data_IF_021577353662
#
_entry.id   IF_021577353662
#
_cell.length_a   1.000
_cell.length_b   1.000
_cell.length_c   1.000
_cell.angle_alpha   90.00
_cell.angle_beta   90.00
_cell.angle_gamma   90.00
#
_symmetry.space_group_name_H-M   'P 1'
#
loop_
_entity.id
_entity.type
_entity.pdbx_description
1 polymer ?
#
# COMPACT_ATOMS: atom_id res chain seq x y z
N UNK A 1 3.05 7.60 -11.06
CA UNK A 1 1.67 7.13 -11.22
C UNK A 1 0.44 8.03 -10.81
N UNK A 2 -0.10 8.73 -11.14
CA UNK A 2 -1.52 9.53 -10.24
C UNK A 2 -2.88 8.34 -10.19
N UNK A 3 -3.12 7.28 -10.54
CA UNK A 3 -4.04 6.28 -11.04
C UNK A 3 -4.01 5.13 -9.75
N UNK A 4 -4.79 4.64 -8.96
CA UNK A 4 -4.84 3.43 -8.07
C UNK A 4 -5.43 2.52 -8.86
N UNK A 5 -4.91 1.94 -9.45
CA UNK A 5 -5.67 0.99 -10.08
C UNK A 5 -4.61 -0.78 -10.48
N UNK A 6 -5.06 -1.57 -11.71
CA UNK A 6 -4.87 -2.78 -11.40
C UNK A 6 -3.38 -3.02 -12.18
N UNK A 7 -3.38 -1.89 -13.00
CA UNK A 7 -1.66 -1.40 -13.81
C UNK A 7 -0.89 -1.21 -12.58
N UNK A 8 -0.93 0.10 -11.69
CA UNK A 8 -0.16 0.90 -10.78
C UNK A 8 0.44 -0.72 -10.25
N UNK A 9 -0.84 -1.51 -9.44
CA UNK A 9 -0.68 -1.87 -8.18
C UNK A 9 0.38 -3.32 -8.95
N UNK A 10 0.19 -4.00 -10.58
CA UNK A 10 1.43 -4.64 -10.88
C UNK A 10 2.51 -3.98 -10.92
N UNK A 11 2.80 -2.89 -11.30
CA UNK A 11 4.09 -1.99 -11.09
C UNK A 11 4.45 -2.42 -9.71
N UNK A 12 3.39 -1.78 -8.35
CA UNK A 12 4.29 -1.88 -7.05
C UNK A 12 4.29 -3.37 -6.64
N UNK A 13 3.49 -4.24 -6.97
CA UNK A 13 4.31 -5.63 -6.67
C UNK A 13 5.64 -6.02 -7.50
N UNK A 14 6.28 -5.20 -8.50
CA UNK A 14 7.36 -5.54 -9.06
C UNK A 14 8.01 -4.81 -8.55
N UNK A 15 8.17 -3.75 -8.22
CA UNK A 15 9.05 -3.13 -6.57
C UNK A 15 9.26 -3.89 -5.75
N UNK A 16 8.25 -4.15 -5.08
CA UNK A 16 8.35 -5.06 -3.83
C UNK A 16 9.42 -6.02 -4.66
N UNK A 17 8.44 -6.75 -5.02
CA UNK A 17 9.54 -7.82 -5.56
C UNK A 17 11.23 -7.76 -6.00
N UNK A 18 11.64 -6.86 -6.40
CA UNK A 18 12.88 -6.31 -6.52
C UNK A 18 13.81 -5.95 -4.80
N UNK A 19 12.88 -5.63 -3.84
CA UNK A 19 13.70 -5.69 -2.51
C UNK A 19 13.19 -7.17 -1.76
N UNK A 20 12.73 -8.11 -1.93
CA UNK A 20 12.59 -9.18 -1.13
C UNK A 20 14.16 -9.85 -1.41
N UNK A 21 14.77 -10.53 -0.36
CA UNK A 21 16.01 -11.07 -0.94
C UNK A 21 16.09 -12.25 -1.36
N UNK A 22 17.22 -13.08 -1.80
CA UNK A 22 17.09 -13.89 -3.37
C UNK A 22 16.63 -15.03 -2.52
N UNK A 23 16.80 -15.09 -1.17
CA UNK A 23 16.43 -16.84 -0.63
C UNK A 23 15.10 -16.47 0.60
N UNK A 24 14.14 -16.00 0.06
CA UNK A 24 13.10 -14.95 0.66
C UNK A 24 12.01 -15.04 0.05
N UNK A 25 10.96 -15.62 0.48
CA UNK A 25 9.60 -15.36 0.12
C UNK A 25 8.48 -14.17 0.34
N UNK A 26 8.16 -13.41 -0.05
CA UNK A 26 7.56 -12.50 0.68
C UNK A 26 5.80 -13.26 0.83
N UNK A 27 5.09 -13.31 1.84
CA UNK A 27 3.80 -12.89 1.96
C UNK A 27 3.41 -11.52 2.04
N UNK A 28 2.42 -10.99 1.02
CA UNK A 28 1.76 -9.68 1.15
C UNK A 28 0.47 -9.79 1.46
N UNK A 29 0.17 -9.33 2.85
CA UNK A 29 -1.23 -8.84 3.29
C UNK A 29 -1.86 -7.54 2.74
N UNK A 30 -3.16 -7.58 2.09
CA UNK A 30 -3.72 -6.72 1.66
C UNK A 30 -5.27 -7.10 1.67
N UNK A 31 -6.02 -5.72 2.23
CA UNK A 31 -7.51 -5.73 2.03
C UNK A 31 -8.43 -6.16 0.31
N UNK A 32 -9.27 -6.38 0.23
CA UNK A 32 -10.09 -6.81 -1.02
C UNK A 32 -10.01 -5.83 -2.25
N UNK A 33 -9.65 -4.11 -1.98
CA UNK A 33 -10.08 -3.96 -3.07
C UNK A 33 -10.23 -4.08 -4.16
N UNK A 34 -10.66 -3.53 -5.48
CA UNK A 34 -11.43 -4.36 -6.77
C UNK A 34 -9.55 -4.42 -7.75
N UNK A 35 -8.78 -3.31 -7.26
CA UNK A 35 -7.37 -4.15 -8.26
C UNK A 35 -6.65 -4.08 -7.67
N UNK A 36 -6.26 -5.19 -6.21
CA UNK A 36 -5.99 -6.34 -5.64
C UNK A 36 -6.99 -7.32 -5.95
N UNK A 37 -7.78 -7.55 -5.66
CA UNK A 37 -8.12 -9.03 -6.21
C UNK A 37 -8.57 -9.03 -7.80
N UNK A 38 -7.89 -8.30 -8.97
CA UNK A 38 -8.37 -8.78 -10.02
C UNK A 38 -7.65 -9.70 -10.95
N UNK A 39 -8.12 -10.39 -12.05
CA UNK A 39 -7.64 -11.36 -12.58
C UNK A 39 -6.72 -11.02 -13.59
N UNK A 40 -6.83 -9.77 -14.11
CA UNK A 40 -5.65 -9.00 -14.93
C UNK A 40 -4.38 -8.76 -13.82
N UNK A 41 -4.31 -8.83 -12.62
CA UNK A 41 -2.98 -8.41 -11.86
C UNK A 41 -2.33 -9.31 -11.99
N UNK A 42 -0.42 -9.26 -12.31
CA UNK A 42 0.75 -9.94 -12.58
C UNK A 42 1.44 -9.87 -11.10
N UNK A 43 1.26 -10.91 -10.31
CA UNK A 43 2.00 -11.36 -8.95
C UNK A 43 3.30 -12.14 -9.36
N UNK A 44 4.14 -11.41 -8.81
CA UNK A 44 5.58 -12.11 -9.33
C UNK A 44 6.16 -13.74 -8.77
N UNK A 45 6.74 -14.54 -9.22
CA UNK A 45 6.52 -15.36 -8.22
C UNK A 45 7.18 -15.59 -7.12
N UNK A 46 7.68 -14.80 -6.64
CA UNK A 46 8.40 -14.41 -4.88
C UNK A 46 7.43 -13.64 -4.34
N UNK A 47 6.60 -13.76 -4.51
CA UNK A 47 5.40 -13.51 -3.61
C UNK A 47 4.20 -14.02 -3.37
N UNK A 48 3.58 -14.19 -2.35
CA UNK A 48 2.20 -14.80 -2.52
C UNK A 48 1.56 -13.72 -1.70
N UNK A 49 0.22 -13.61 -2.19
CA UNK A 49 -1.20 -12.70 -2.02
C UNK A 49 -1.51 -13.11 -0.43
N UNK A 50 -1.76 -12.25 0.71
CA UNK A 50 -2.78 -12.76 1.60
C UNK A 50 -3.96 -12.35 1.82
N UNK A 51 -5.10 -12.24 1.45
CA UNK A 51 -5.81 -11.44 1.71
C UNK A 51 -6.65 -11.70 2.61
N UNK A 52 -7.17 -10.33 3.36
CA UNK A 52 -7.38 -10.36 4.49
C UNK A 52 -9.04 -10.50 4.06
N UNK A 53 -10.19 -10.75 5.38
CA UNK A 53 -11.46 -10.69 5.64
C UNK A 53 -12.47 -10.20 4.72
N UNK A 54 -13.14 -9.86 4.14
CA UNK A 54 -13.89 -8.55 4.10
C UNK A 54 -14.37 -7.43 4.68
N UNK A 55 -14.12 -6.54 4.50
CA UNK A 55 -14.58 -5.56 5.86
C UNK A 55 -13.73 -5.42 7.13
N UNK A 56 -12.48 -5.96 7.17
CA UNK A 56 -11.77 -6.34 8.30
C UNK A 56 -10.78 -5.18 8.48
N UNK A 57 -11.04 -3.55 8.81
CA UNK A 57 -10.11 -2.68 8.40
C UNK A 57 -9.01 -2.69 9.98
N UNK A 58 -9.41 -3.68 10.66
CA UNK A 58 -9.03 -4.31 12.50
C UNK A 58 -7.78 -4.63 12.30
N UNK A 59 -8.04 -5.61 10.91
CA UNK A 59 -6.50 -6.45 10.90
C UNK A 59 -5.55 -6.33 9.61
N UNK A 60 -5.80 -5.14 9.28
CA UNK A 60 -5.23 -4.86 8.37
C UNK A 60 -3.57 -3.51 8.88
N UNK A 61 -2.78 -3.63 9.42
CA UNK A 61 -1.73 -2.80 10.45
C UNK A 61 -1.50 -1.63 9.55
N UNK A 62 -1.54 -1.35 8.59
CA UNK A 62 -1.29 -0.36 7.55
C UNK A 62 -2.72 0.42 8.17
N UNK A 63 -3.34 0.24 8.51
CA UNK A 63 -4.79 1.14 9.09
C UNK A 63 -3.92 2.13 10.69
N UNK A 64 -3.24 1.47 11.32
CA UNK A 64 -2.38 1.87 12.53
C UNK A 64 -1.52 2.87 12.17
N UNK A 65 -0.73 2.86 10.78
CA UNK A 65 -0.06 3.61 10.39
C UNK A 65 -0.66 5.30 9.92
N UNK A 66 -1.79 4.60 9.05
CA UNK A 66 -2.72 5.84 8.47
C UNK A 66 -2.98 6.36 10.00
N UNK A 67 -3.58 5.97 11.05
CA UNK A 67 -4.04 7.19 12.04
C UNK A 67 -3.24 7.23 12.79
N UNK A 68 -2.00 6.88 12.79
CA UNK A 68 -0.62 7.71 13.37
C UNK A 68 -0.47 8.93 12.69
N UNK A 69 -0.55 8.60 11.20
CA UNK A 69 0.05 10.06 10.36
C UNK A 69 -1.50 10.74 10.43
N UNK A 70 -2.42 10.55 10.35
CA UNK A 70 -3.23 11.53 10.88
C UNK A 70 -4.03 12.24 11.72
N UNK A 71 -3.75 11.84 13.02
CA UNK A 71 -3.39 12.30 14.14
C UNK A 71 -2.13 13.21 14.43
N UNK A 72 -1.26 12.54 14.31
CA UNK A 72 0.55 13.28 14.49
C UNK A 72 0.65 14.27 13.24
N UNK A 73 0.09 14.71 12.12
CA UNK A 73 1.46 14.99 11.12
C UNK A 73 0.04 15.77 10.10
N UNK A 74 -1.09 14.85 9.88
CA UNK A 74 -1.76 15.52 8.97
C UNK A 74 -3.51 15.92 9.16
N UNK A 75 -3.90 15.98 10.50
CA UNK A 75 -5.38 16.68 11.08
C UNK A 75 -5.08 18.23 11.17
N UNK A 76 -6.35 18.88 10.58
CA UNK A 76 -6.61 20.09 10.89
C UNK A 76 -5.15 21.10 10.40
N UNK A 77 -4.53 21.47 9.33
CA UNK A 77 -3.91 22.09 8.63
C UNK A 77 -3.89 22.05 7.12
N UNK A 78 -3.75 23.16 6.80
CA UNK A 78 -3.83 24.03 5.44
C UNK A 78 -2.57 23.49 4.96
N UNK A 79 -2.50 22.72 3.24
CA UNK A 79 -1.29 22.43 3.00
C UNK A 79 -1.01 23.32 1.06
N UNK A 80 -0.04 23.91 0.89
CA UNK A 80 0.08 24.88 -0.02
C UNK A 80 0.15 24.30 -0.93
N UNK A 81 0.77 22.79 -1.24
CA UNK A 81 0.65 21.94 -2.45
C UNK A 81 0.41 20.30 -2.45
N UNK A 82 0.51 19.51 -2.93
CA UNK A 82 1.06 18.60 -3.43
C UNK A 82 2.21 18.22 -2.55
N UNK A 83 3.59 18.63 -2.96
CA UNK A 83 4.51 18.92 -2.35
C UNK A 83 4.38 18.52 -0.81
N UNK A 84 3.73 19.95 -0.73
CA UNK A 84 4.04 20.20 1.45
C UNK A 84 2.87 19.16 1.69
N UNK A 85 2.13 18.22 1.24
CA UNK A 85 2.05 16.85 1.63
C UNK A 85 2.73 16.28 2.01
N UNK A 86 3.18 15.87 0.85
CA UNK A 86 4.04 14.85 1.18
C UNK A 86 5.56 14.72 1.64
N UNK A 87 6.30 15.69 1.97
CA UNK A 87 7.21 16.39 2.65
C UNK A 87 6.63 15.83 4.20
N UNK A 88 5.56 16.58 4.53
CA UNK A 88 4.83 16.13 5.68
C UNK A 88 5.05 14.74 5.96
N UNK A 89 4.33 13.72 5.00
CA UNK A 89 4.27 12.44 5.11
C UNK A 89 5.49 11.78 5.27
N UNK A 90 6.67 12.43 4.26
CA UNK A 90 8.04 12.11 4.73
C UNK A 90 8.61 12.27 6.00
N UNK A 91 8.16 13.04 6.69
CA UNK A 91 8.71 13.65 8.42
C UNK A 91 8.47 12.78 9.17
N UNK A 92 7.00 12.37 8.75
CA UNK A 92 6.07 11.52 10.33
C UNK A 92 7.03 10.10 10.21
#
# INVERSE_FOLDING_TARGET
MPWCDTYAMTQHLAEISRHVADDAHAILIMDQAGWHMSNNLVVPTNITILPLPPKSPELNPVENLWLFMRENWLSNRIFKSYDDIVAHCCDA
#
